data_IF_173191392689
#
_entry.id   IF_173191392689
#
_cell.length_a   1.000
_cell.length_b   1.000
_cell.length_c   1.000
_cell.angle_alpha   90.00
_cell.angle_beta   90.00
_cell.angle_gamma   90.00
#
_symmetry.space_group_name_H-M   'P 1'
#
loop_
_entity.id
_entity.type
_entity.pdbx_description
1 polymer ?
#
# COMPACT_ATOMS: atom_id res chain seq x y z
N UNK A 1 49.08 34.82 30.30
CA UNK A 1 48.79 34.99 29.23
C UNK A 1 48.43 33.94 28.93
N UNK A 2 47.25 33.71 29.08
CA UNK A 2 46.59 32.23 29.43
C UNK A 2 45.29 32.13 28.38
N UNK A 3 45.16 31.76 26.84
CA UNK A 3 44.34 31.67 25.80
C UNK A 3 43.71 29.67 26.38
N UNK A 4 42.51 30.29 27.33
CA UNK A 4 41.87 28.63 27.20
C UNK A 4 40.85 28.54 26.18
N UNK A 5 41.80 27.34 25.39
CA UNK A 5 41.15 26.56 24.12
C UNK A 5 39.91 26.73 24.76
N UNK A 6 38.88 27.38 23.76
CA UNK A 6 37.39 27.02 24.25
C UNK A 6 37.01 26.41 22.80
N UNK A 7 37.67 25.71 21.84
CA UNK A 7 37.51 24.99 21.03
C UNK A 7 36.65 23.37 21.26
N UNK A 8 37.14 22.86 22.13
CA UNK A 8 36.63 21.41 22.54
C UNK A 8 35.19 21.63 23.17
N UNK A 9 34.50 22.68 23.80
CA UNK A 9 33.20 23.22 24.34
C UNK A 9 32.44 23.42 23.05
N UNK A 10 32.73 24.29 22.25
CA UNK A 10 32.32 24.53 20.93
C UNK A 10 31.92 23.32 19.76
N UNK A 11 33.00 22.15 20.00
CA UNK A 11 32.73 21.12 19.19
C UNK A 11 31.45 20.55 19.82
N UNK A 12 31.57 19.82 21.66
CA UNK A 12 30.53 19.35 21.83
C UNK A 12 29.00 20.10 21.73
N UNK A 13 29.19 21.30 21.74
CA UNK A 13 27.53 22.08 21.44
C UNK A 13 26.78 21.90 20.07
N UNK A 14 28.04 21.89 19.24
CA UNK A 14 27.52 21.77 17.51
C UNK A 14 26.98 19.90 17.19
N UNK A 15 27.82 19.22 17.86
CA UNK A 15 27.63 18.03 17.78
C UNK A 15 26.22 17.63 18.93
N UNK A 16 25.86 18.18 20.04
CA UNK A 16 24.76 18.12 20.38
C UNK A 16 23.46 18.63 19.75
N UNK A 17 23.79 19.63 18.98
CA UNK A 17 22.96 20.48 18.65
C UNK A 17 22.52 19.57 17.35
N UNK A 18 23.80 18.81 16.13
CA UNK A 18 23.20 18.21 15.39
C UNK A 18 22.67 16.86 15.77
N UNK A 19 22.97 16.19 16.86
CA UNK A 19 22.16 14.99 17.77
C UNK A 19 20.62 15.66 17.79
N UNK A 20 20.58 16.39 18.45
CA UNK A 20 19.12 16.95 18.59
C UNK A 20 18.21 17.51 17.30
N UNK A 21 18.97 18.19 16.37
CA UNK A 21 18.29 17.95 14.92
C UNK A 21 18.17 17.04 14.42
N UNK A 22 18.87 15.88 14.23
CA UNK A 22 18.84 14.29 13.55
C UNK A 22 17.44 13.57 14.29
N UNK A 23 17.24 13.88 15.95
CA UNK A 23 16.26 12.98 17.11
C UNK A 23 15.01 13.76 16.61
N UNK A 24 14.52 15.23 16.78
CA UNK A 24 13.93 15.83 16.15
C UNK A 24 13.21 15.43 14.58
N UNK A 25 14.10 15.82 14.08
CA UNK A 25 13.80 14.95 12.22
C UNK A 25 13.20 13.80 12.54
N UNK A 26 13.60 12.51 13.21
CA UNK A 26 13.88 11.11 13.38
C UNK A 26 12.02 11.12 14.12
N UNK A 27 11.91 11.84 15.22
CA UNK A 27 10.63 12.23 15.83
C UNK A 27 9.66 12.26 15.75
N UNK A 28 9.57 13.43 15.02
CA UNK A 28 8.94 14.53 14.26
C UNK A 28 8.19 14.32 13.28
N UNK A 29 9.42 14.26 11.99
CA UNK A 29 8.99 14.15 10.70
C UNK A 29 8.87 13.01 10.06
N UNK A 30 8.95 11.79 10.60
CA UNK A 30 8.87 10.68 9.91
C UNK A 30 7.51 9.62 10.51
N UNK A 31 6.61 9.85 11.71
CA UNK A 31 5.63 9.54 11.79
C UNK A 31 4.59 10.05 10.83
N UNK A 32 4.73 11.21 9.96
CA UNK A 32 3.82 11.88 9.08
C UNK A 32 3.68 10.58 8.48
N UNK A 33 4.81 9.98 7.67
CA UNK A 33 4.27 8.78 6.76
C UNK A 33 3.94 7.23 7.23
N UNK A 34 3.52 7.38 8.54
CA UNK A 34 3.05 5.96 8.74
C UNK A 34 1.40 6.09 9.10
N UNK A 35 1.18 6.66 9.11
CA UNK A 35 -0.97 7.12 9.19
C UNK A 35 -1.43 5.72 8.47
N UNK A 36 -2.10 4.84 9.16
CA UNK A 36 -2.62 3.89 8.86
C UNK A 36 -4.35 4.81 8.11
N UNK A 37 -3.98 4.24 7.16
CA UNK A 37 -5.06 4.34 6.31
C UNK A 37 -6.08 3.46 6.01
N UNK A 38 -7.52 3.48 5.59
CA UNK A 38 -8.34 2.57 5.36
C UNK A 38 -8.45 2.97 3.10
N UNK A 39 -8.42 1.58 2.77
CA UNK A 39 -8.06 1.84 1.84
C UNK A 39 -9.70 1.05 0.98
N UNK A 40 -10.49 0.76 2.04
CA UNK A 40 -11.69 0.41 2.04
C UNK A 40 -12.86 1.30 1.77
N UNK A 41 -13.14 1.86 0.85
CA UNK A 41 -14.53 2.97 0.93
C UNK A 41 -15.56 1.88 1.15
N UNK A 42 -16.41 2.98 2.24
CA UNK A 42 -17.67 2.33 2.58
C UNK A 42 -18.96 2.11 1.87
N UNK A 43 -18.62 2.94 0.54
CA UNK A 43 -19.72 3.08 -0.46
C UNK A 43 -19.90 2.59 -1.63
N UNK A 44 -18.65 1.53 -1.19
CA UNK A 44 -18.18 0.59 -2.57
C UNK A 44 -19.49 -0.69 -1.67
N UNK A 45 -20.16 -1.71 -2.71
CA UNK A 45 -20.47 -2.87 -2.31
C UNK A 45 -19.46 -3.98 -2.74
N UNK A 46 -18.71 -4.46 -1.11
CA UNK A 46 -17.86 -5.49 -1.02
C UNK A 46 -18.21 -6.60 -1.65
N UNK A 47 -17.65 -7.47 -2.75
CA UNK A 47 -17.57 -8.54 -3.51
C UNK A 47 -16.18 -9.72 -3.74
N UNK A 48 -16.69 -10.62 -3.63
CA UNK A 48 -15.79 -12.41 -3.95
C UNK A 48 -16.07 -12.31 -5.43
N UNK A 49 -14.84 -13.10 -5.35
CA UNK A 49 -14.80 -14.01 -6.68
C UNK A 49 -16.24 -14.46 -7.09
N UNK A 50 -16.30 -14.78 -8.34
CA UNK A 50 -17.93 -15.30 -9.19
C UNK A 50 -19.10 -14.35 -8.84
N UNK A 51 -18.96 -13.23 -8.42
CA UNK A 51 -19.81 -12.25 -8.73
C UNK A 51 -19.70 -11.90 -9.95
N UNK A 52 -21.02 -11.44 -10.86
CA UNK A 52 -21.48 -11.46 -11.49
C UNK A 52 -21.12 -10.00 -12.46
N UNK A 53 -20.43 -9.43 -13.03
CA UNK A 53 -19.73 -8.31 -13.62
C UNK A 53 -18.53 -7.96 -13.28
N UNK A 54 -17.77 -9.02 -11.98
CA UNK A 54 -16.50 -9.01 -11.94
C UNK A 54 -15.49 -10.02 -12.54
N UNK A 55 -15.78 -9.83 -13.41
CA UNK A 55 -14.93 -11.05 -14.86
C UNK A 55 -13.45 -11.17 -14.32
N UNK A 56 -12.67 -9.99 -14.18
CA UNK A 56 -11.35 -9.81 -14.09
C UNK A 56 -11.10 -10.35 -12.58
N UNK A 57 -10.28 -11.12 -12.72
CA UNK A 57 -9.32 -12.10 -11.59
C UNK A 57 -8.25 -12.15 -11.17
N UNK A 58 -7.24 -11.61 -10.55
CA UNK A 58 -5.82 -12.36 -10.11
C UNK A 58 -5.76 -12.86 -8.75
N UNK A 59 -5.21 -14.37 -8.65
CA UNK A 59 -4.78 -14.35 -7.25
C UNK A 59 -3.48 -14.71 -7.30
N UNK A 60 -3.29 -13.96 -5.68
CA UNK A 60 -1.94 -14.39 -5.15
C UNK A 60 -1.56 -15.33 -3.64
N UNK A 61 -0.79 -16.00 -3.57
CA UNK A 61 -0.53 -17.08 -2.84
C UNK A 61 0.91 -16.67 -1.40
N UNK A 62 0.50 -16.93 -0.31
CA UNK A 62 1.53 -16.55 0.27
C UNK A 62 1.11 -16.40 1.97
N UNK A 63 1.96 -17.35 2.95
CA UNK A 63 1.72 -16.84 4.27
C UNK A 63 2.36 -15.37 4.73
N UNK A 64 0.86 -14.46 5.15
CA UNK A 64 0.91 -13.15 4.98
C UNK A 64 1.05 -12.85 6.70
N UNK A 65 0.72 -13.82 7.72
CA UNK A 65 0.58 -13.58 9.00
C UNK A 65 1.94 -14.27 9.64
N UNK A 66 2.37 -15.25 8.76
CA UNK A 66 3.22 -15.82 9.46
C UNK A 66 3.38 -17.21 10.09
N UNK A 67 1.90 -17.86 10.14
CA UNK A 67 1.41 -18.78 11.01
C UNK A 67 1.61 -20.35 9.87
N UNK A 68 2.70 -19.86 9.04
CA UNK A 68 2.55 -21.67 8.41
C UNK A 68 1.68 -21.76 7.54
N UNK A 69 0.55 -21.43 7.64
CA UNK A 69 -0.62 -21.49 6.27
C UNK A 69 -0.30 -20.43 5.04
N UNK A 70 -1.30 -21.10 4.09
CA UNK A 70 -1.02 -20.11 3.04
C UNK A 70 -2.46 -18.79 3.05
N UNK A 71 -2.34 -17.94 2.81
CA UNK A 71 -3.45 -17.01 2.65
C UNK A 71 -3.60 -16.54 0.99
N UNK A 72 -4.49 -16.93 0.25
CA UNK A 72 -5.06 -16.54 -0.97
C UNK A 72 -5.95 -14.68 -1.04
N UNK A 73 -4.97 -13.90 -1.96
CA UNK A 73 -5.19 -12.65 -2.39
C UNK A 73 -5.61 -12.65 -3.43
N UNK A 74 -7.32 -12.28 -3.61
CA UNK A 74 -8.16 -11.92 -4.30
C UNK A 74 -8.12 -10.94 -5.41
N UNK A 75 -7.58 -10.26 -6.39
CA UNK A 75 -7.89 -8.95 -6.77
C UNK A 75 -8.61 -8.79 -8.29
N UNK A 76 -9.56 -8.24 -7.98
CA UNK A 76 -10.70 -8.06 -8.60
C UNK A 76 -11.01 -6.56 -9.70
N UNK A 77 -11.12 -6.91 -10.80
CA UNK A 77 -12.11 -5.33 -11.27
C UNK A 77 -13.23 -5.54 -12.32
N UNK A 78 -14.12 -4.60 -11.88
CA UNK A 78 -15.55 -4.76 -12.92
C UNK A 78 -14.99 -4.71 -14.28
N UNK A 79 -14.88 -5.93 -14.93
CA UNK A 79 -14.46 -5.57 -16.06
C UNK A 79 -15.07 -7.15 -16.87
N UNK A 80 -15.87 -6.69 -17.67
CA UNK A 80 -16.42 -7.66 -18.75
C UNK A 80 -15.39 -8.17 -19.55
N UNK A 81 -15.53 -10.10 -19.74
CA UNK A 81 -14.22 -10.20 -20.67
C UNK A 81 -14.53 -9.96 -22.30
N UNK A 82 -13.76 -10.12 -23.12
CA UNK A 82 -14.17 -9.99 -24.46
C UNK A 82 -14.77 -11.08 -25.21
N UNK A 83 -16.17 -11.09 -25.40
CA UNK A 83 -16.92 -12.79 -25.63
C UNK A 83 -16.10 -13.16 -27.10
N UNK A 84 -15.30 -12.49 -27.82
CA UNK A 84 -14.67 -12.98 -29.32
C UNK A 84 -13.02 -13.50 -28.87
N UNK A 85 -12.73 -12.53 -27.52
CA UNK A 85 -11.23 -13.09 -27.07
C UNK A 85 -11.05 -13.63 -25.41
N UNK A 86 -10.66 -14.38 -25.56
CA UNK A 86 -10.83 -15.38 -24.49
C UNK A 86 -9.45 -14.75 -23.73
N UNK A 87 -9.56 -14.33 -22.09
CA UNK A 87 -8.70 -13.99 -21.28
C UNK A 87 -8.23 -12.47 -21.93
N UNK A 88 -8.48 -11.54 -22.88
CA UNK A 88 -8.81 -9.93 -22.73
C UNK A 88 -10.21 -9.66 -21.92
N UNK A 89 -9.62 -8.24 -21.50
CA UNK A 89 -10.99 -7.54 -20.56
C UNK A 89 -11.28 -6.30 -21.39
N UNK A 90 -12.23 -5.97 -21.29
CA UNK A 90 -13.26 -4.88 -21.94
C UNK A 90 -12.69 -3.41 -21.01
N UNK A 91 -11.20 -3.00 -20.99
CA UNK A 91 -11.09 -2.04 -20.02
C UNK A 91 -11.61 -0.77 -20.41
N UNK A 92 -11.95 -0.06 -19.38
CA UNK A 92 -13.04 1.20 -19.40
C UNK A 92 -11.88 2.48 -19.03
N UNK A 93 -12.47 3.81 -18.72
CA UNK A 93 -11.35 5.28 -18.70
C UNK A 93 -11.80 4.97 -17.35
N UNK A 94 -12.17 3.69 -16.47
CA UNK A 94 -12.03 3.95 -14.64
C UNK A 94 -12.94 2.35 -14.47
N UNK A 95 -12.67 1.82 -13.54
CA UNK A 95 -13.59 1.18 -13.00
C UNK A 95 -13.48 0.97 -11.56
N UNK A 96 -14.59 0.30 -10.61
CA UNK A 96 -14.15 -0.26 -9.13
C UNK A 96 -13.19 -1.57 -9.23
N UNK A 97 -12.23 -1.25 -8.27
CA UNK A 97 -11.07 -2.62 -8.22
C UNK A 97 -11.38 -2.72 -6.81
N UNK A 98 -11.51 -4.20 -6.70
CA UNK A 98 -11.33 -4.99 -5.23
C UNK A 98 -10.31 -5.57 -4.76
N UNK A 99 -9.21 -5.75 -3.40
CA UNK A 99 -8.95 -6.66 -2.72
C UNK A 99 -8.93 -7.43 -1.73
N UNK A 100 -9.02 -8.55 -1.52
CA UNK A 100 -9.48 -9.53 -0.32
C UNK A 100 -8.21 -10.16 0.18
N UNK A 101 -8.48 -10.96 1.22
CA UNK A 101 -7.06 -11.75 1.74
C UNK A 101 -8.52 -13.16 2.06
N UNK A 102 -8.16 -13.98 1.93
CA UNK A 102 -9.17 -15.52 1.93
C UNK A 102 -8.24 -16.01 3.26
N UNK A 103 -8.47 -16.47 4.36
CA UNK A 103 -7.37 -16.79 5.18
C UNK A 103 -8.53 -17.89 6.15
N UNK A 104 -8.45 -19.36 5.46
CA UNK A 104 -9.30 -20.45 5.47
C UNK A 104 -10.74 -20.15 5.31
N UNK A 105 -11.68 -20.33 5.87
CA UNK A 105 -13.15 -19.33 5.97
C UNK A 105 -12.82 -17.78 5.96
N UNK A 106 -12.65 -17.11 6.27
CA UNK A 106 -12.64 -15.90 7.03
C UNK A 106 -11.79 -15.32 5.64
N UNK A 107 -12.81 -14.28 5.31
CA UNK A 107 -12.46 -13.23 3.97
C UNK A 107 -12.14 -11.78 4.76
N UNK A 108 -10.97 -10.62 4.20
CA UNK A 108 -11.07 -9.61 5.04
C UNK A 108 -10.49 -8.91 3.96
N UNK A 109 -11.28 -7.57 3.56
CA UNK A 109 -11.13 -6.92 2.54
C UNK A 109 -10.26 -5.70 2.79
N UNK A 110 -9.32 -5.14 1.99
CA UNK A 110 -8.05 -4.56 2.49
C UNK A 110 -8.39 -3.37 1.29
N UNK A 111 -9.17 -3.44 -0.16
CA UNK A 111 -8.85 -2.22 -1.01
C UNK A 111 -10.28 -2.24 -1.56
N UNK A 112 -10.92 -1.31 -1.64
CA UNK A 112 -12.39 -1.24 -2.62
C UNK A 112 -12.33 0.05 -2.68
N UNK A 113 -12.24 0.70 -3.98
CA UNK A 113 -12.38 2.10 -4.79
C UNK A 113 -12.61 2.14 -6.19
N UNK A 114 -12.69 2.88 -6.64
CA UNK A 114 -12.89 3.32 -8.03
C UNK A 114 -11.26 3.52 -8.50
N UNK A 115 -10.74 3.14 -9.94
CA UNK A 115 -9.64 3.93 -10.24
C UNK A 115 -10.41 4.33 -11.74
N UNK A 116 -9.44 5.42 -11.67
CA UNK A 116 -9.52 6.22 -12.97
C UNK A 116 -8.62 6.47 -13.77
N UNK A 117 -8.99 5.99 -15.08
CA UNK A 117 -7.58 6.09 -16.16
C UNK A 117 -6.63 5.44 -15.36
N UNK A 118 -6.79 4.20 -14.99
CA UNK A 118 -6.03 3.31 -14.50
C UNK A 118 -5.73 2.27 -14.08
N UNK A 119 -5.17 1.06 -13.32
CA UNK A 119 -4.53 0.07 -13.10
C UNK A 119 -4.12 -0.09 -11.27
N UNK A 120 -4.65 -1.28 -10.86
CA UNK A 120 -4.27 -1.61 -9.72
C UNK A 120 -3.18 -2.76 -9.89
N UNK A 121 -1.90 -3.30 -9.17
CA UNK A 121 -1.10 -4.31 -9.26
C UNK A 121 -0.84 -4.62 -7.91
N UNK A 122 -1.32 -5.93 -7.22
CA UNK A 122 -0.70 -6.38 -6.20
C UNK A 122 0.37 -7.20 -6.50
N UNK A 123 1.62 -7.06 -5.49
CA UNK A 123 2.52 -7.59 -5.18
C UNK A 123 3.18 -8.37 -4.24
N UNK A 124 4.30 -9.20 -4.16
CA UNK A 124 4.59 -9.72 -2.74
C UNK A 124 6.18 -9.22 -2.62
N UNK A 125 6.35 -8.45 -1.37
CA UNK A 125 7.92 -8.55 -1.27
C UNK A 125 8.69 -9.58 -1.18
N UNK A 126 9.85 -10.14 -1.36
CA UNK A 126 10.62 -10.85 -1.53
C UNK A 126 11.57 -11.85 -0.26
N UNK A 127 10.84 -10.73 1.12
CA UNK A 127 11.40 -11.08 2.48
C UNK A 127 10.78 -12.54 2.62
N UNK A 128 11.21 -13.53 3.37
CA UNK A 128 11.35 -14.36 4.21
C UNK A 128 9.95 -14.72 4.55
N UNK A 129 9.11 -13.26 5.31
CA UNK A 129 7.82 -12.92 5.96
C UNK A 129 7.44 -12.18 4.80
N UNK A 130 6.93 -13.13 3.37
CA UNK A 130 6.39 -11.69 2.40
C UNK A 130 5.07 -10.93 2.97
N UNK A 131 5.17 -9.61 1.99
CA UNK A 131 3.75 -8.47 2.53
C UNK A 131 3.52 -8.48 1.16
N UNK A 132 2.31 -7.92 1.73
CA UNK A 132 1.35 -7.48 0.48
C UNK A 132 1.45 -6.14 0.12
N UNK A 133 2.29 -5.56 -1.03
CA UNK A 133 2.27 -4.19 -1.77
C UNK A 133 1.13 -3.91 -2.58
N UNK A 134 0.24 -2.81 -2.39
CA UNK A 134 -0.76 -2.83 -3.46
C UNK A 134 -0.06 -1.36 -4.50
N UNK A 135 -0.06 -0.60 -5.80
CA UNK A 135 0.80 -0.40 -6.56
C UNK A 135 -0.69 0.36 -7.26
N UNK A 136 -1.30 1.67 -7.36
CA UNK A 136 -2.32 1.65 -7.39
C UNK A 136 -1.74 3.32 -8.51
N UNK A 137 -2.13 2.75 -9.77
CA UNK A 137 -1.48 3.76 -10.94
C UNK A 137 -2.82 4.25 -11.46
N UNK A 138 -3.05 5.82 -11.11
CA UNK A 138 -4.20 6.32 -11.90
C UNK A 138 -3.90 7.80 -12.58
N UNK A 139 -4.24 7.70 -13.94
CA UNK A 139 -3.84 8.96 -15.06
C UNK A 139 -2.31 9.52 -14.70
N UNK A 140 -2.22 10.78 -14.06
CA UNK A 140 -1.02 11.62 -13.76
C UNK A 140 -0.60 11.49 -12.58
N UNK A 141 -0.97 10.14 -11.32
CA UNK A 141 -0.81 9.68 -9.89
C UNK A 141 -0.09 8.52 -10.08
N UNK A 142 0.84 8.56 -8.70
CA UNK A 142 0.81 6.75 -8.45
C UNK A 142 0.93 6.67 -6.83
N UNK A 143 0.32 5.82 -6.12
CA UNK A 143 0.06 5.56 -4.76
C UNK A 143 1.30 3.71 -4.19
N UNK A 144 1.58 3.62 -3.81
CA UNK A 144 2.32 2.68 -2.89
C UNK A 144 1.73 2.14 -1.49
N UNK A 145 1.25 1.22 -1.73
CA UNK A 145 0.82 1.01 -0.01
C UNK A 145 1.53 -0.66 0.21
N UNK A 146 1.73 -0.30 1.62
CA UNK A 146 2.18 -2.07 2.09
C UNK A 146 0.84 -2.43 2.90
N UNK A 147 0.74 -3.61 2.84
CA UNK A 147 -0.30 -4.01 4.09
C UNK A 147 0.20 -5.20 4.64
N UNK A 148 0.32 -5.33 6.04
CA UNK A 148 0.92 -6.06 7.49
C UNK A 148 -0.49 -6.39 8.09
N UNK A 149 -0.89 -8.01 7.08
CA UNK A 149 -1.90 -8.49 7.49
C UNK A 149 -1.35 -9.31 8.84
N UNK A 150 -2.10 -9.38 9.68
CA UNK A 150 -1.77 -10.30 11.02
C UNK A 150 -3.24 -11.08 11.02
N UNK A 151 -3.58 -12.07 10.43
CA UNK A 151 -5.21 -12.53 10.59
C UNK A 151 -5.87 -11.79 10.52
N UNK A 152 -7.84 -12.70 10.53
CA UNK A 152 -9.18 -12.11 10.17
C UNK A 152 -9.11 -10.76 10.38
N UNK A 153 -9.74 -9.56 10.04
CA UNK A 153 -9.56 -8.47 10.20
C UNK A 153 -8.43 -7.56 10.82
N UNK A 154 -7.59 -8.12 11.07
CA UNK A 154 -6.53 -7.68 11.98
C UNK A 154 -5.34 -7.49 10.87
N UNK A 155 -5.27 -6.10 10.34
CA UNK A 155 -4.42 -5.63 9.64
C UNK A 155 -4.03 -4.09 9.50
N UNK A 156 -3.07 -3.36 9.06
CA UNK A 156 -2.63 -2.42 8.55
C UNK A 156 -2.18 -1.84 7.49
N UNK A 157 -2.56 -1.04 6.57
CA UNK A 157 -2.08 -0.27 5.73
C UNK A 157 -1.08 0.61 6.12
N UNK A 158 -0.31 1.08 5.14
CA UNK A 158 0.59 1.85 5.42
C UNK A 158 0.88 2.83 4.30
N UNK A 159 0.35 4.15 3.71
CA UNK A 159 1.12 4.37 2.79
C UNK A 159 2.59 4.82 2.18
N UNK A 160 3.45 4.25 1.63
CA UNK A 160 4.53 4.26 1.51
C UNK A 160 4.93 5.68 0.46
N UNK A 161 4.49 5.59 -0.52
CA UNK A 161 4.72 6.71 -1.35
C UNK A 161 3.29 7.66 -2.11
N UNK A 162 3.17 8.75 -2.82
CA UNK A 162 2.08 9.01 -3.41
C UNK A 162 2.80 10.31 -4.33
N UNK A 163 2.42 10.26 -5.13
CA UNK A 163 3.53 10.82 -6.75
C UNK A 163 1.76 11.45 -7.52
N UNK A 164 2.01 12.96 -7.76
CA UNK A 164 1.25 13.42 -8.58
C UNK A 164 1.94 14.08 -9.61
N UNK A 165 1.44 14.61 -11.08
CA UNK A 165 2.50 15.41 -11.90
C UNK A 165 1.84 16.93 -11.02
N UNK A 166 2.81 17.53 -10.74
CA UNK A 166 2.73 18.79 -10.26
C UNK A 166 2.57 19.61 -11.64
N UNK A 167 0.66 20.59 -11.91
CA UNK A 167 1.01 21.11 -13.32
C UNK A 167 1.49 22.09 -12.94
N UNK A 168 2.57 22.71 -13.44
CA UNK A 168 3.57 23.86 -14.00
C UNK A 168 2.44 24.71 -15.12
N UNK A 169 1.73 25.75 -14.35
CA UNK A 169 0.86 26.28 -15.54
C UNK A 169 2.00 27.59 -15.95
#
# INVERSE_FOLDING_TARGET
MTGRRLWPVLVLVLVAGAIIIIAISYFYLLPRYRQAISLVDPGHELVTQGTPGWEYHKILAADLDGDGETELVHMLARLAEDPMRPGEYQWDDGQPWQVYIEDGTEITHIYARYVQLGKLLALLTAETSPRLALLEIQGAGVALYTIDYRGPERFRVIRLAELSALRIE
#
